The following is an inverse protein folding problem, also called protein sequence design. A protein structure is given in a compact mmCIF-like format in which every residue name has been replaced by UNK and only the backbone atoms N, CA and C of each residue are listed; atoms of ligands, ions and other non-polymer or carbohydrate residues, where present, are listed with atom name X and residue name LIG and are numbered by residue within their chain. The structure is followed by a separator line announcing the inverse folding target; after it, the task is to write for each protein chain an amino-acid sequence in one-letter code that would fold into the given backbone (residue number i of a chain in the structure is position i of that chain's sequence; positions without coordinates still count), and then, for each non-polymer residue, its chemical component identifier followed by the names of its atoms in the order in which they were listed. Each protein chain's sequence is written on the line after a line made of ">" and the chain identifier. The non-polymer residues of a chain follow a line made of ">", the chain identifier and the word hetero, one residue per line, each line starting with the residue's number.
data_IF_787849517564
#
_entry.id   IF_787849517564
#
_cell.length_a   1.000
_cell.length_b   1.000
_cell.length_c   1.000
_cell.angle_alpha   90.00
_cell.angle_beta   90.00
_cell.angle_gamma   90.00
#
_symmetry.space_group_name_H-M   'P 1'
#
loop_
_entity.id
_entity.type
_entity.pdbx_description
1 polymer ?
#
# COMPACT_ATOMS: atom_id res chain seq x y z
N UNK A 1 -9.97 -0.36 10.95
CA UNK A 1 -10.13 -1.22 10.11
C UNK A 1 -8.71 -2.39 10.39
N UNK A 2 -8.87 -3.98 10.06
CA UNK A 2 -7.82 -5.05 10.62
C UNK A 2 -6.90 -4.79 9.64
N UNK A 3 -5.77 -4.42 9.80
CA UNK A 3 -4.76 -4.03 8.72
C UNK A 3 -4.18 -5.32 8.88
N UNK A 4 -3.37 -5.47 8.00
CA UNK A 4 -1.64 -6.27 7.75
C UNK A 4 -0.36 -5.41 7.67
N UNK A 5 0.21 -5.66 8.56
CA UNK A 5 2.06 -5.35 7.79
C UNK A 5 2.39 -7.04 7.54
N UNK A 6 2.81 -6.42 6.52
CA UNK A 6 3.60 -7.39 5.63
C UNK A 6 4.98 -7.72 6.40
N UNK A 7 4.86 -7.76 7.43
CA UNK A 7 6.25 -8.43 7.98
C UNK A 7 6.71 -10.33 8.02
N UNK A 8 5.17 -10.47 7.94
CA UNK A 8 5.50 -12.25 8.25
C UNK A 8 4.58 -12.73 7.28
N UNK A 9 3.72 -12.68 6.95
CA UNK A 9 2.85 -13.06 5.00
C UNK A 9 3.90 -13.21 4.21
N UNK A 10 4.90 -13.73 4.32
CA UNK A 10 5.82 -13.03 2.97
C UNK A 10 5.59 -14.71 1.96
N UNK A 11 4.59 -15.50 1.77
CA UNK A 11 4.39 -16.17 0.76
C UNK A 11 2.64 -15.77 0.61
N UNK A 12 2.50 -15.70 -0.88
CA UNK A 12 1.27 -16.00 -1.98
C UNK A 12 0.11 -16.87 -0.45
N UNK A 13 0.39 -17.60 -0.44
CA UNK A 13 -0.47 -18.46 0.20
C UNK A 13 -1.00 -18.66 1.09
N UNK A 14 -0.34 -17.64 1.88
CA UNK A 14 -0.36 -17.01 3.60
C UNK A 14 -1.28 -16.08 3.13
N UNK A 15 -1.03 -14.71 2.59
CA UNK A 15 -2.16 -14.23 2.15
C UNK A 15 -3.66 -14.56 1.59
N UNK A 16 -3.64 -15.33 0.85
CA UNK A 16 -4.89 -16.71 0.60
C UNK A 16 -5.50 -17.11 1.67
N UNK A 17 -4.81 -17.88 2.79
CA UNK A 17 -5.54 -18.36 3.55
C UNK A 17 -5.67 -17.32 4.52
N UNK A 18 -5.43 -16.29 4.89
CA UNK A 18 -5.77 -15.26 5.24
C UNK A 18 -7.21 -14.34 4.80
N UNK A 19 -6.91 -14.26 3.49
CA UNK A 19 -8.31 -13.69 2.70
C UNK A 19 -9.45 -14.51 2.72
N UNK A 20 -9.39 -15.44 3.02
CA UNK A 20 -10.40 -16.99 3.01
C UNK A 20 -10.99 -17.24 4.27
N UNK A 21 -10.43 -16.71 5.13
CA UNK A 21 -10.45 -16.69 6.26
C UNK A 21 -11.13 -15.63 7.04
N UNK A 22 -10.84 -14.15 6.20
CA UNK A 22 -11.33 -13.03 6.71
C UNK A 22 -12.82 -12.93 6.27
N UNK A 23 -13.80 -12.61 7.18
CA UNK A 23 -15.20 -12.56 7.01
C UNK A 23 -15.83 -10.83 6.47
N UNK A 24 -14.57 -10.05 6.46
CA UNK A 24 -14.63 -8.43 5.78
C UNK A 24 -14.78 -8.69 4.99
N UNK A 25 -15.45 -7.41 4.40
CA UNK A 25 -15.98 -7.14 2.87
C UNK A 25 -14.37 -6.39 2.30
N UNK A 26 -13.67 -5.83 3.21
CA UNK A 26 -12.57 -4.50 2.59
C UNK A 26 -11.44 -5.11 3.71
N UNK A 27 -10.55 -5.19 2.69
CA UNK A 27 -9.31 -5.81 4.02
C UNK A 27 -7.97 -4.87 3.53
N UNK A 28 -7.47 -4.23 4.34
CA UNK A 28 -5.92 -3.64 3.77
C UNK A 28 -4.71 -4.43 3.76
N UNK A 29 -3.94 -4.42 3.29
CA UNK A 29 -2.97 -4.97 3.57
C UNK A 29 -1.48 -3.38 3.22
N UNK A 30 -0.90 -3.90 3.91
CA UNK A 30 0.54 -2.44 4.19
C UNK A 30 1.81 -2.96 3.89
N UNK A 31 2.50 -2.73 2.39
CA UNK A 31 4.08 -2.57 2.58
C UNK A 31 4.91 -2.07 3.65
N UNK A 32 5.38 -2.52 4.47
CA UNK A 32 6.62 -1.79 4.90
C UNK A 32 7.89 -1.41 4.25
N UNK A 33 7.95 -0.36 4.85
CA UNK A 33 9.24 0.61 4.01
C UNK A 33 10.44 -0.04 4.13
N UNK A 34 10.67 -0.77 4.42
CA UNK A 34 12.17 -1.91 4.27
C UNK A 34 11.93 -2.76 3.23
N UNK A 35 10.61 -3.38 2.78
CA UNK A 35 9.95 -4.21 1.94
C UNK A 35 9.88 -3.29 0.61
N UNK A 36 8.92 -1.77 0.98
CA UNK A 36 8.78 -1.21 -0.17
C UNK A 36 10.48 -0.70 -0.52
N UNK A 37 11.72 -0.32 -0.24
CA UNK A 37 12.61 0.17 -0.16
C UNK A 37 13.46 -0.86 -1.43
N UNK A 38 13.48 -1.97 -0.98
CA UNK A 38 14.31 -3.32 -1.36
C UNK A 38 13.34 -3.80 -2.73
N UNK A 39 12.18 -3.70 -2.90
CA UNK A 39 11.11 -4.49 -3.67
C UNK A 39 10.81 -3.59 -4.86
N UNK A 40 10.66 -2.18 -4.24
CA UNK A 40 9.93 -1.17 -5.09
C UNK A 40 8.51 -1.06 -5.00
N UNK A 41 7.46 -0.47 -5.85
CA UNK A 41 6.31 -1.11 -6.23
C UNK A 41 5.42 -1.70 -6.92
N UNK A 42 6.48 -2.60 -7.46
CA UNK A 42 6.13 -3.97 -8.19
C UNK A 42 5.63 -5.09 -7.33
N UNK A 43 6.23 -5.25 -5.98
CA UNK A 43 6.07 -6.26 -4.79
C UNK A 43 4.26 -6.46 -5.22
N UNK A 44 4.00 -5.49 -4.85
CA UNK A 44 2.29 -5.59 -4.49
C UNK A 44 1.75 -5.64 -6.18
N UNK A 45 1.87 -4.58 -7.01
CA UNK A 45 1.18 -4.54 -8.06
C UNK A 45 0.95 -5.79 -8.66
N UNK A 46 1.78 -6.94 -8.67
CA UNK A 46 1.54 -8.55 -9.40
C UNK A 46 0.60 -9.28 -8.35
N UNK A 47 0.94 -8.99 -7.28
CA UNK A 47 0.38 -9.97 -6.18
C UNK A 47 -1.18 -9.34 -6.04
N UNK A 48 -1.58 -7.91 -6.05
CA UNK A 48 -2.89 -7.41 -6.13
C UNK A 48 -3.73 -7.79 -7.47
N UNK A 49 -3.13 -7.73 -8.39
CA UNK A 49 -3.82 -8.36 -9.99
C UNK A 49 -4.69 -9.54 -9.30
N UNK A 50 -3.64 -10.57 -9.02
CA UNK A 50 -3.45 -12.17 -8.55
C UNK A 50 -5.08 -12.54 -7.11
N UNK A 51 -4.90 -11.81 -6.51
CA UNK A 51 -5.33 -11.59 -5.53
C UNK A 51 -6.76 -11.12 -5.49
N UNK A 52 -7.09 -9.82 -6.21
CA UNK A 52 -8.28 -9.39 -7.03
C UNK A 52 -9.18 -10.08 -7.54
N UNK A 53 -8.19 -11.21 -8.65
CA UNK A 53 -9.28 -11.94 -9.34
C UNK A 53 -9.54 -12.99 -8.77
N UNK A 54 -8.98 -13.67 -7.82
CA UNK A 54 -9.14 -14.78 -6.85
C UNK A 54 -9.90 -14.35 -6.21
N UNK A 55 -10.20 -13.25 -5.68
CA UNK A 55 -11.36 -12.80 -4.28
C UNK A 55 -12.22 -11.47 -4.90
N UNK A 56 -12.76 -11.39 -5.78
CA UNK A 56 -13.54 -10.52 -6.69
C UNK A 56 -14.71 -10.22 -5.75
N UNK A 57 -15.13 -10.87 -5.27
CA UNK A 57 -16.11 -10.30 -3.94
C UNK A 57 -15.80 -9.52 -2.60
N UNK A 58 -14.02 -9.62 -2.69
CA UNK A 58 -13.34 -8.28 -1.43
C UNK A 58 -12.80 -7.26 -1.99
N UNK A 59 -12.67 -6.36 -1.02
CA UNK A 59 -12.16 -5.26 -1.72
C UNK A 59 -10.67 -5.03 -1.05
N UNK A 60 -9.67 -5.47 -2.11
CA UNK A 60 -8.60 -5.15 -1.36
C UNK A 60 -7.37 -3.95 -1.46
N UNK A 61 -7.43 -3.47 -0.54
CA UNK A 61 -6.19 -2.29 -0.47
C UNK A 61 -5.32 -2.23 -0.22
N UNK A 62 -4.30 -2.13 -1.50
CA UNK A 62 -2.75 -1.95 -1.07
C UNK A 62 -2.19 -0.71 -0.61
N UNK A 63 -1.90 -0.27 0.69
CA UNK A 63 -0.84 0.72 1.35
C UNK A 63 0.62 0.47 1.13
N UNK A 64 1.28 1.33 -0.03
CA UNK A 64 2.40 1.42 0.12
C UNK A 64 3.20 2.48 1.20
N UNK A 65 4.50 1.76 1.79
CA UNK A 65 5.09 3.05 2.74
C UNK A 65 6.34 3.05 1.95
N UNK A 66 6.56 4.18 2.00
CA UNK A 66 7.24 5.12 1.14
C UNK A 66 8.05 5.69 2.10
N UNK A 67 7.82 5.90 3.42
CA UNK A 67 8.90 6.81 4.41
C UNK A 67 9.01 7.96 3.95
N UNK A 68 10.25 8.47 4.56
CA UNK A 68 10.52 10.01 3.78
C UNK A 68 11.11 10.06 1.97
N UNK A 69 11.05 8.67 1.37
CA UNK A 69 11.84 8.55 0.38
C UNK A 69 11.13 9.46 -0.66
N UNK A 70 11.13 10.62 -0.89
CA UNK A 70 10.09 11.52 -1.63
C UNK A 70 10.14 10.31 -3.53
N UNK A 71 11.55 10.33 -3.57
CA UNK A 71 12.48 9.71 -5.05
C UNK A 71 11.13 8.29 -5.48
N UNK A 72 11.08 7.24 -4.19
CA UNK A 72 10.12 5.69 -4.48
C UNK A 72 8.86 6.46 -4.43
N UNK A 73 8.42 7.42 -3.52
CA UNK A 73 7.08 8.22 -3.82
C UNK A 73 6.46 8.32 -5.16
N UNK A 74 7.56 9.00 -5.48
CA UNK A 74 6.88 9.79 -7.08
C UNK A 74 7.15 8.62 -7.99
N UNK A 75 8.01 7.54 -7.87
CA UNK A 75 8.27 6.55 -8.77
C UNK A 75 6.62 5.66 -8.62
N UNK A 76 6.64 5.38 -7.49
CA UNK A 76 5.21 4.19 -7.31
C UNK A 76 4.15 5.12 -8.14
N UNK A 77 3.88 6.61 -7.55
CA UNK A 77 2.73 7.41 -8.03
C UNK A 77 2.55 6.74 -9.38
N UNK A 78 4.06 7.17 -10.46
CA UNK A 78 4.02 6.88 -11.26
C UNK A 78 4.01 5.89 -12.11
N UNK A 79 4.28 4.59 -11.58
CA UNK A 79 3.80 3.12 -11.95
C UNK A 79 2.23 2.95 -11.53
N UNK A 80 1.60 3.53 -11.09
CA UNK A 80 0.11 3.40 -10.87
C UNK A 80 -0.24 2.87 -9.24
N UNK A 81 0.74 2.78 -8.79
CA UNK A 81 0.38 2.92 -6.84
C UNK A 81 -0.93 4.09 -6.69
N UNK A 82 -1.78 3.39 -6.23
CA UNK A 82 -3.04 4.57 -6.24
C UNK A 82 -3.17 5.26 -4.24
N UNK A 83 -2.49 4.15 -3.31
CA UNK A 83 -2.79 3.91 -2.36
C UNK A 83 -0.80 4.13 -1.60
N UNK A 84 -0.40 4.98 -0.68
CA UNK A 84 0.94 5.89 -0.14
C UNK A 84 0.64 6.09 0.93
N UNK A 85 1.97 5.90 1.58
CA UNK A 85 2.08 6.46 2.92
C UNK A 85 3.52 7.04 2.51
N UNK A 86 3.54 8.27 2.85
CA UNK A 86 4.55 9.53 3.40
C UNK A 86 4.90 10.07 3.90
N UNK A 87 6.02 9.88 5.03
CA UNK A 87 6.39 10.74 6.66
C UNK A 87 7.39 11.53 6.09
N UNK A 88 7.81 12.08 5.07
CA UNK A 88 8.86 12.98 4.61
C UNK A 88 8.12 14.41 5.09
N UNK A 89 9.08 15.42 4.97
CA UNK A 89 8.64 16.60 5.22
C UNK A 89 7.17 17.28 5.20
N UNK A 90 6.30 18.67 5.50
CA UNK A 90 5.39 18.38 5.22
C UNK A 90 5.60 19.47 3.94
N UNK A 91 6.58 20.38 3.66
CA UNK A 91 6.64 20.90 2.41
C UNK A 91 7.05 20.10 1.17
N UNK A 92 7.69 18.75 1.22
CA UNK A 92 7.65 17.66 0.71
C UNK A 92 6.44 17.34 0.11
N UNK A 93 5.58 16.72 1.22
CA UNK A 93 4.69 15.93 1.34
C UNK A 93 3.17 16.51 0.69
N UNK A 94 3.05 17.83 0.85
CA UNK A 94 2.09 18.51 0.28
C UNK A 94 2.61 18.44 -1.45
N UNK A 95 3.68 18.59 -1.85
CA UNK A 95 4.32 18.20 -3.30
C UNK A 95 3.98 16.84 -3.76
N UNK A 96 4.58 15.97 -2.99
CA UNK A 96 3.54 14.63 -3.15
C UNK A 96 2.13 14.67 -3.31
N UNK A 97 1.41 15.25 -2.16
CA UNK A 97 -0.14 14.74 -2.30
C UNK A 97 -0.52 15.41 -3.70
N UNK A 98 -0.19 16.83 -3.85
CA UNK A 98 -0.31 17.01 -5.13
C UNK A 98 -0.44 16.46 -6.55
N UNK A 99 0.78 16.15 -6.85
CA UNK A 99 1.03 15.04 -7.44
C UNK A 99 -0.21 13.74 -7.74
N UNK A 100 0.12 13.10 -6.18
CA UNK A 100 -1.14 11.80 -6.15
C UNK A 100 -2.68 12.63 -7.29
N UNK A 101 -3.15 13.42 -6.11
CA UNK A 101 -4.36 13.64 -6.80
C UNK A 101 -4.33 14.00 -8.68
N UNK A 102 -2.93 14.13 -9.20
CA UNK A 102 -2.88 14.27 -10.26
C UNK A 102 -3.22 12.18 -11.12
N UNK A 103 -2.84 11.55 -10.41
CA UNK A 103 -2.85 10.38 -10.31
C UNK A 103 -4.22 9.80 -9.86
N UNK A 104 -4.79 10.01 -9.70
CA UNK A 104 -6.17 9.97 -8.70
C UNK A 104 -5.76 8.69 -7.29
N UNK A 105 -4.73 8.85 -7.09
CA UNK A 105 -4.05 8.50 -6.05
C UNK A 105 -4.26 9.05 -4.50
N UNK A 106 -4.57 8.16 -3.25
CA UNK A 106 -4.30 8.76 -2.09
C UNK A 106 -3.13 8.60 -1.12
N UNK A 107 -2.26 9.90 -0.57
CA UNK A 107 -1.57 10.13 0.44
C UNK A 107 -1.62 10.31 1.56
N UNK A 108 -1.38 9.73 2.48
CA UNK A 108 -1.29 9.85 3.66
C UNK A 108 -0.13 9.96 5.03
N UNK A 109 0.27 10.72 6.03
CA UNK A 109 1.08 10.82 6.91
C UNK A 109 1.32 9.42 7.82
N UNK A 110 1.85 8.62 8.34
CA UNK A 110 1.84 7.53 9.02
C UNK A 110 1.59 8.15 10.41
N UNK A 111 1.54 9.10 10.69
CA UNK A 111 0.96 9.61 12.28
C UNK A 111 -0.90 8.65 12.18
N UNK A 112 -1.24 9.10 10.99
CA UNK A 112 -2.75 8.50 10.69
C UNK A 112 -2.85 7.21 10.10
N UNK A 113 -1.32 6.73 10.46
CA UNK A 113 -1.95 5.05 10.10
C UNK A 113 -1.50 4.32 11.34
N UNK A 114 -1.50 4.99 12.25
CA UNK A 114 -1.35 4.46 14.14
C UNK A 114 -2.65 4.67 14.56
N UNK A 115 -3.94 5.36 14.35
CA UNK A 115 -5.04 6.15 14.84
C UNK A 115 -6.31 5.58 14.33
N UNK A 116 -6.46 4.07 13.74
CA UNK A 116 -7.37 3.64 13.74
C UNK A 116 -7.26 2.23 12.73
#
# INVERSE_FOLDING_TARGET
>A
MPYILDTELNTLDALRKFITHNHGEEITFVCPVELFASAGPVYWMIRKEELQQEFPHKKLIFWHNAGDMAGYALGALRMGVRHLIFTGAEKTFLKIKSIANHYQAIVIPSEKYLEN
#
